data_IF_937954919999
#
_entry.id   IF_937954919999
#
_cell.length_a   1.000
_cell.length_b   1.000
_cell.length_c   1.000
_cell.angle_alpha   90.00
_cell.angle_beta   90.00
_cell.angle_gamma   90.00
#
_symmetry.space_group_name_H-M   'P 1'
#
loop_
_entity.id
_entity.type
_entity.pdbx_description
1 polymer ?
#
# COMPACT_ATOMS: atom_id res chain seq x y z
N UNK A 1 30.68 -25.51 -3.67
CA UNK A 1 29.90 -25.31 -4.43
C UNK A 1 28.47 -24.62 -3.34
N UNK A 2 28.55 -23.06 -2.51
CA UNK A 2 28.00 -23.25 -1.63
C UNK A 2 26.62 -22.62 -2.42
N UNK A 3 25.78 -23.59 -2.00
CA UNK A 3 24.00 -23.33 -2.13
C UNK A 3 23.89 -21.93 -1.43
N UNK A 4 23.67 -20.71 -2.56
CA UNK A 4 23.11 -19.75 -1.60
C UNK A 4 21.48 -19.89 -1.40
N UNK A 5 21.16 -20.09 0.36
CA UNK A 5 19.89 -20.61 0.65
C UNK A 5 18.85 -19.17 0.08
N UNK A 6 17.91 -19.38 -0.87
CA UNK A 6 17.25 -18.44 -1.21
C UNK A 6 15.81 -18.30 0.07
N UNK A 7 16.40 -17.62 1.10
CA UNK A 7 14.78 -17.38 1.57
C UNK A 7 13.72 -16.79 1.08
N UNK A 8 12.33 -16.98 1.66
CA UNK A 8 11.52 -16.26 0.82
C UNK A 8 11.29 -14.53 1.50
N UNK A 9 11.59 -13.76 0.78
CA UNK A 9 11.91 -12.27 1.36
C UNK A 9 9.95 -12.13 1.40
N UNK A 10 9.37 -11.38 2.46
CA UNK A 10 7.99 -10.49 2.62
C UNK A 10 8.46 -9.36 2.99
N UNK A 11 7.77 -8.30 1.94
CA UNK A 11 8.15 -6.23 2.10
C UNK A 11 6.97 -6.79 3.11
N UNK A 12 7.02 -6.05 4.38
CA UNK A 12 5.73 -5.98 5.23
C UNK A 12 4.82 -4.37 5.26
N UNK A 13 5.56 -3.77 3.99
CA UNK A 13 5.04 -2.35 3.78
C UNK A 13 5.53 -1.85 2.27
N UNK A 14 4.71 -2.25 1.72
CA UNK A 14 4.29 -1.71 -0.13
C UNK A 14 3.80 -0.54 -0.01
N UNK A 15 3.77 0.56 -0.85
CA UNK A 15 2.90 1.71 -0.74
C UNK A 15 2.61 1.24 -2.78
N UNK A 16 1.75 1.25 -3.17
CA UNK A 16 1.19 1.18 -4.59
C UNK A 16 2.16 2.93 -5.13
N UNK A 17 2.71 2.46 -5.78
CA UNK A 17 3.47 4.01 -6.60
C UNK A 17 2.37 4.68 -7.59
N UNK A 18 2.68 6.06 -7.45
CA UNK A 18 1.15 6.94 -8.23
C UNK A 18 2.36 7.73 -9.15
N UNK A 19 1.08 8.17 -10.14
CA UNK A 19 1.68 9.45 -11.20
C UNK A 19 2.07 10.63 -10.27
N UNK A 20 2.51 11.35 -10.44
CA UNK A 20 3.03 12.96 -9.67
C UNK A 20 1.84 13.71 -10.04
N UNK A 21 1.06 13.53 -11.39
CA UNK A 21 -0.12 14.61 -11.79
C UNK A 21 -1.09 14.42 -11.03
N UNK A 22 -1.84 13.05 -10.39
CA UNK A 22 -2.41 12.23 -9.36
C UNK A 22 -2.55 13.53 -7.95
N UNK A 23 -2.42 14.18 -7.99
CA UNK A 23 -2.40 15.19 -6.72
C UNK A 23 -1.60 15.00 -5.47
N UNK A 24 -0.62 14.44 -5.75
CA UNK A 24 0.49 14.45 -4.18
C UNK A 24 1.56 14.97 -4.12
N UNK A 25 1.93 15.94 -4.87
CA UNK A 25 3.23 16.76 -5.16
C UNK A 25 4.36 16.46 -4.47
N UNK A 26 3.50 16.43 -2.95
CA UNK A 26 4.90 16.07 -1.89
C UNK A 26 5.23 15.12 -1.76
N UNK A 27 4.73 13.50 -2.42
CA UNK A 27 5.69 12.58 -2.50
C UNK A 27 7.02 12.86 -3.67
N UNK A 28 6.94 13.64 -4.63
CA UNK A 28 8.13 14.19 -5.36
C UNK A 28 9.73 14.30 -4.64
N UNK A 29 9.22 15.43 -3.59
CA UNK A 29 10.19 15.84 -2.61
C UNK A 29 11.05 14.29 -1.97
N UNK A 30 10.31 13.36 -1.45
CA UNK A 30 10.31 12.25 -0.98
C UNK A 30 10.75 11.50 -1.96
N UNK A 31 10.86 11.22 -2.67
CA UNK A 31 11.69 10.65 -3.86
C UNK A 31 12.81 11.12 -4.34
N UNK A 32 13.33 12.75 -4.50
CA UNK A 32 14.27 13.18 -4.82
C UNK A 32 15.31 12.91 -3.54
N UNK A 33 14.39 13.70 -2.39
CA UNK A 33 15.55 12.89 -1.52
C UNK A 33 15.90 11.34 -0.95
N UNK A 34 15.21 10.77 -1.00
CA UNK A 34 15.40 9.29 -1.10
C UNK A 34 16.23 8.07 -1.90
N UNK A 35 16.44 9.07 -2.89
CA UNK A 35 17.44 8.66 -4.56
C UNK A 35 17.06 7.69 -5.08
N UNK A 36 15.33 7.39 -5.03
CA UNK A 36 14.63 6.69 -6.09
C UNK A 36 14.62 7.46 -7.07
N UNK A 37 14.36 6.39 -7.97
CA UNK A 37 14.46 6.30 -9.22
C UNK A 37 13.11 6.78 -9.80
N UNK A 38 12.99 8.63 -9.93
CA UNK A 38 11.54 9.26 -10.27
C UNK A 38 10.67 8.53 -11.43
N UNK A 39 11.47 7.79 -12.35
CA UNK A 39 10.69 7.19 -13.03
C UNK A 39 9.76 6.16 -13.09
N UNK A 40 9.40 6.06 -11.45
CA UNK A 40 8.44 5.29 -11.02
C UNK A 40 7.85 5.63 -11.18
N UNK A 41 7.03 7.38 -10.61
CA UNK A 41 6.49 8.18 -10.54
C UNK A 41 5.70 8.36 -12.06
N UNK A 42 6.11 7.71 -12.73
CA UNK A 42 5.56 8.71 -14.30
C UNK A 42 4.08 7.91 -14.39
N UNK A 43 3.96 6.45 -14.05
CA UNK A 43 2.61 5.82 -14.32
C UNK A 43 1.68 5.24 -13.06
N UNK A 44 0.61 4.69 -13.28
CA UNK A 44 -0.02 3.92 -12.15
C UNK A 44 0.82 2.16 -12.86
N UNK A 45 0.76 1.67 -11.90
CA UNK A 45 1.32 -0.07 -12.39
C UNK A 45 0.35 -0.73 -12.33
N UNK A 46 0.24 -1.90 -13.36
CA UNK A 46 -1.00 -3.41 -13.78
C UNK A 46 -0.47 -3.54 -12.13
N UNK A 47 -1.25 -4.88 -11.67
CA UNK A 47 -0.81 -6.18 -10.79
C UNK A 47 0.58 -6.86 -11.77
N UNK A 48 0.29 -7.06 -12.69
CA UNK A 48 1.59 -7.84 -13.78
C UNK A 48 2.71 -7.10 -13.54
N UNK A 49 2.62 -6.02 -14.00
CA UNK A 49 3.72 -5.27 -13.85
C UNK A 49 4.35 -4.72 -11.99
N UNK A 50 3.64 -5.09 -11.47
CA UNK A 50 4.30 -5.44 -9.79
C UNK A 50 5.06 -6.87 -9.62
N UNK A 51 4.31 -7.47 -9.84
CA UNK A 51 4.81 -8.70 -9.72
C UNK A 51 6.12 -8.76 -10.56
N UNK A 52 6.50 -8.12 -11.92
CA UNK A 52 7.68 -8.26 -12.40
C UNK A 52 8.45 -7.63 -11.60
N UNK A 53 8.40 -6.56 -10.63
CA UNK A 53 8.90 -6.22 -10.24
C UNK A 53 9.47 -6.73 -8.75
N UNK A 54 8.88 -7.56 -8.19
CA UNK A 54 8.76 -7.75 -7.00
C UNK A 54 9.89 -9.10 -7.23
N UNK A 55 9.87 -9.84 -8.57
CA UNK A 55 9.92 -10.83 -9.26
C UNK A 55 11.55 -10.48 -9.02
N UNK A 56 11.87 -9.35 -9.88
CA UNK A 56 13.21 -8.76 -10.16
C UNK A 56 14.12 -8.61 -8.71
N UNK A 57 13.02 -7.94 -7.72
CA UNK A 57 13.78 -7.68 -6.68
C UNK A 57 13.88 -8.96 -5.50
N UNK A 58 13.93 -10.25 -5.72
CA UNK A 58 13.57 -11.82 -5.02
C UNK A 58 12.58 -11.59 -4.12
N UNK A 59 11.96 -10.41 -4.59
CA UNK A 59 10.56 -10.78 -3.07
C UNK A 59 9.39 -11.33 -3.24
N UNK A 60 8.70 -12.25 -2.33
CA UNK A 60 8.16 -13.42 -2.69
C UNK A 60 6.61 -13.15 -2.44
N UNK A 61 6.40 -12.10 -1.28
CA UNK A 61 5.33 -11.37 -0.70
C UNK A 61 5.82 -9.96 -0.66
N UNK A 62 4.21 -9.41 -0.41
CA UNK A 62 4.13 -8.07 -0.44
C UNK A 62 2.84 -7.70 0.71
N UNK A 63 2.94 -7.06 0.97
CA UNK A 63 1.73 -6.17 2.10
C UNK A 63 1.73 -4.79 1.54
N UNK A 64 0.49 -4.41 0.80
CA UNK A 64 0.49 -3.55 -0.47
C UNK A 64 -0.99 -3.17 0.46
N UNK A 65 -0.42 -1.79 1.28
CA UNK A 65 -1.57 -1.36 1.78
C UNK A 65 -2.00 0.19 0.63
N UNK A 66 -3.68 0.34 1.34
CA UNK A 66 -3.98 1.08 0.40
C UNK A 66 -3.77 2.47 1.43
N UNK A 67 -3.89 3.84 0.45
CA UNK A 67 -3.39 4.70 0.87
C UNK A 67 -4.48 6.27 0.69
N UNK A 68 -4.71 6.57 2.35
CA UNK A 68 -6.02 7.44 2.55
C UNK A 68 -5.33 8.81 3.01
N UNK A 69 -5.59 9.93 2.47
CA UNK A 69 -5.22 11.10 3.45
C UNK A 69 -6.31 11.55 3.80
N UNK A 70 -6.65 13.10 4.32
CA UNK A 70 -7.69 13.76 4.97
C UNK A 70 -8.13 14.15 3.05
N UNK A 71 -9.35 14.42 2.64
CA UNK A 71 -10.17 14.96 1.79
C UNK A 71 -10.14 13.95 0.39
N UNK A 72 -8.86 13.06 0.40
CA UNK A 72 -8.75 11.81 -0.84
C UNK A 72 -7.85 11.04 -0.17
N UNK A 73 -8.70 9.63 -1.25
CA UNK A 73 -7.76 8.34 -1.62
C UNK A 73 -6.89 8.84 -2.39
N UNK A 74 -5.82 8.33 -2.24
CA UNK A 74 -4.31 8.41 -3.12
C UNK A 74 -4.37 6.73 -3.65
N UNK A 75 -4.69 5.49 -3.09
CA UNK A 75 -4.86 4.17 -3.57
C UNK A 75 -5.85 3.76 -2.54
N UNK A 76 -7.16 3.44 -3.16
CA UNK A 76 -8.25 3.01 -2.30
C UNK A 76 -8.26 1.43 -1.81
N UNK A 77 -8.96 1.14 -1.02
CA UNK A 77 -9.03 -0.03 -0.27
C UNK A 77 -9.52 -1.29 -1.84
N UNK A 78 -10.39 -0.36 -2.65
CA UNK A 78 -11.00 -1.64 -4.08
C UNK A 78 -9.61 -1.50 -4.60
N UNK A 79 -9.16 -0.58 -4.97
CA UNK A 79 -8.14 -0.61 -6.13
C UNK A 79 -6.71 -1.79 -5.22
N UNK A 80 -6.44 -1.80 -3.91
CA UNK A 80 -5.64 -3.29 -3.50
C UNK A 80 -6.28 -4.09 -3.91
N UNK A 81 -7.34 -4.23 -3.67
CA UNK A 81 -8.82 -5.54 -3.58
C UNK A 81 -8.79 -5.93 -5.00
N UNK A 82 -8.07 -4.97 -6.31
CA UNK A 82 -7.71 -5.75 -7.78
C UNK A 82 -6.61 -6.30 -7.70
N UNK A 83 -5.60 -6.11 -7.36
CA UNK A 83 -4.21 -6.17 -6.82
C UNK A 83 -4.53 -7.76 -6.45
N UNK A 84 -4.75 -7.50 -5.24
CA UNK A 84 -5.17 -8.99 -4.49
C UNK A 84 -5.65 -10.03 -5.12
N UNK A 85 -6.72 -9.74 -5.78
CA UNK A 85 -7.95 -11.04 -6.53
C UNK A 85 -6.76 -11.30 -7.75
N UNK A 86 -6.43 -10.65 -8.30
CA UNK A 86 -5.08 -11.06 -9.37
C UNK A 86 -4.17 -11.44 -9.15
N UNK A 87 -3.66 -11.69 -7.83
CA UNK A 87 -2.31 -12.50 -7.04
C UNK A 87 -2.29 -12.61 -5.78
N UNK A 88 -3.53 -13.25 -5.59
CA UNK A 88 -3.97 -13.29 -3.86
C UNK A 88 -2.97 -14.56 -2.91
N UNK A 89 -1.69 -15.32 -3.88
CA UNK A 89 -0.21 -15.92 -3.05
C UNK A 89 0.58 -15.00 -2.59
N UNK A 90 0.44 -13.86 -3.58
CA UNK A 90 1.56 -12.94 -3.82
C UNK A 90 1.57 -12.01 -3.07
N UNK A 91 0.14 -11.02 -3.30
CA UNK A 91 -0.48 -9.97 -2.83
C UNK A 91 -1.18 -10.20 -1.33
N UNK A 92 -0.44 -9.43 -0.57
CA UNK A 92 -1.79 -9.32 1.03
C UNK A 92 -2.07 -7.86 1.50
N UNK A 93 -3.28 -7.72 1.33
CA UNK A 93 -3.95 -6.51 1.23
C UNK A 93 -4.11 -5.91 2.45
N UNK A 94 -3.65 -4.68 3.07
CA UNK A 94 -3.58 -3.95 4.10
C UNK A 94 -4.59 -2.69 3.92
N UNK A 95 -5.71 -2.61 4.40
CA UNK A 95 -6.80 -1.86 4.54
C UNK A 95 -6.12 -0.13 4.94
N UNK A 96 -6.77 1.28 4.36
CA UNK A 96 -6.51 2.11 4.61
C UNK A 96 -7.54 2.84 5.27
N UNK A 97 -7.85 3.72 6.31
CA UNK A 97 -8.99 4.37 6.87
C UNK A 97 -8.80 5.81 6.73
N UNK A 98 -10.10 6.33 6.91
CA UNK A 98 -10.13 7.84 7.70
C UNK A 98 -10.58 8.05 8.93
N UNK A 99 -9.34 8.14 9.71
CA UNK A 99 -9.46 8.54 10.86
C UNK A 99 -10.47 10.36 11.48
N UNK A 100 -11.05 10.82 10.55
CA UNK A 100 -12.07 11.70 10.99
C UNK A 100 -13.66 11.42 11.24
N UNK A 101 -13.58 10.19 10.57
CA UNK A 101 -15.16 9.14 10.78
C UNK A 101 -15.06 7.75 11.22
N UNK A 102 -14.85 7.72 12.30
CA UNK A 102 -14.38 6.29 12.95
C UNK A 102 -15.35 5.25 12.70
N UNK A 103 -16.83 5.83 12.85
CA UNK A 103 -18.09 4.67 12.21
C UNK A 103 -18.13 3.94 10.91
N UNK A 104 -17.78 5.16 10.03
CA UNK A 104 -17.05 4.52 8.23
C UNK A 104 -15.94 3.56 8.50
N UNK A 105 -15.02 3.97 8.73
CA UNK A 105 -13.87 3.14 8.73
C UNK A 105 -14.49 1.73 9.65
N UNK A 106 -15.08 1.36 10.49
CA UNK A 106 -14.87 -0.19 11.33
C UNK A 106 -15.86 -0.79 9.79
N UNK A 107 -17.20 -0.46 9.30
CA UNK A 107 -17.97 -0.93 8.43
C UNK A 107 -16.99 -1.12 6.99
N UNK A 108 -16.19 -0.05 6.60
CA UNK A 108 -14.85 -0.39 5.54
C UNK A 108 -13.91 -1.65 5.68
N UNK A 109 -13.25 -1.83 6.97
CA UNK A 109 -12.29 -2.54 7.26
C UNK A 109 -13.23 -3.77 7.79
N UNK A 110 -14.44 -3.81 8.06
CA UNK A 110 -15.12 -5.08 8.17
C UNK A 110 -15.26 -5.84 7.09
N UNK A 111 -15.39 -5.28 6.23
CA UNK A 111 -15.97 -5.52 4.47
C UNK A 111 -14.30 -5.89 3.85
N UNK A 112 -13.51 -5.14 3.93
CA UNK A 112 -12.11 -5.74 3.05
C UNK A 112 -11.35 -7.15 3.85
N UNK A 113 -12.18 -7.12 5.81
CA UNK A 113 -11.11 -8.31 6.12
C UNK A 113 -11.85 -9.28 5.77
N UNK A 114 -13.20 -9.26 5.94
CA UNK A 114 -14.36 -10.78 5.94
C UNK A 114 -14.03 -10.77 4.93
N UNK A 115 -14.39 -10.53 3.51
CA UNK A 115 -14.69 -10.56 2.24
C UNK A 115 -13.89 -10.31 1.78
N UNK A 116 -13.09 -9.54 1.27
CA UNK A 116 -11.56 -9.39 0.54
C UNK A 116 -10.83 -10.32 0.95
N UNK A 117 -10.39 -10.36 2.38
CA UNK A 117 -9.76 -11.01 3.26
C UNK A 117 -8.18 -10.27 3.21
N UNK A 118 -8.63 -8.72 3.55
CA UNK A 118 -7.29 -8.43 4.07
C UNK A 118 -6.61 -8.92 5.38
N UNK A 119 -5.13 -8.80 5.72
CA UNK A 119 -5.00 -8.87 6.71
C UNK A 119 -4.06 -7.59 7.96
N UNK A 120 -4.39 -6.80 7.44
CA UNK A 120 -4.21 -5.46 8.68
C UNK A 120 -5.26 -4.45 7.89
N UNK A 121 -4.60 -3.39 9.12
CA UNK A 121 -5.22 -1.78 8.25
C UNK A 121 -3.81 -1.16 8.91
N UNK A 122 -3.77 0.28 7.91
CA UNK A 122 -2.58 0.92 8.10
C UNK A 122 -3.25 2.19 8.47
N UNK A 123 -2.77 2.96 9.55
CA UNK A 123 -2.57 4.25 10.48
C UNK A 123 -1.61 4.70 10.32
N UNK A 124 -2.03 6.54 10.08
CA UNK A 124 -0.99 7.73 10.32
C UNK A 124 -1.35 8.75 10.64
N UNK A 125 -1.20 8.42 12.02
CA UNK A 125 -2.25 9.54 13.09
C UNK A 125 -1.73 11.03 12.47
N UNK A 126 -0.54 11.06 12.40
CA UNK A 126 -0.06 12.97 12.15
C UNK A 126 -0.52 13.04 10.80
N UNK A 127 -0.47 12.43 9.88
CA UNK A 127 -1.07 12.75 8.51
C UNK A 127 -2.37 13.26 8.39
N UNK A 128 -3.50 13.02 9.92
CA UNK A 128 -4.62 13.47 9.89
C UNK A 128 -4.81 14.52 11.05
N UNK A 129 -3.62 14.73 11.94
CA UNK A 129 -3.83 16.17 12.66
C UNK A 129 -4.01 15.03 14.59
N UNK A 130 -3.57 13.86 14.11
CA UNK A 130 -4.19 13.10 15.42
C UNK A 130 -3.02 12.50 16.08
N UNK A 131 -2.85 12.49 17.60
CA UNK A 131 -2.06 11.97 18.01
C UNK A 131 -1.81 10.59 18.03
N UNK A 132 -0.70 9.65 18.37
CA UNK A 132 -0.90 7.87 18.19
C UNK A 132 -1.86 7.16 19.32
N UNK A 133 -1.92 8.21 20.27
CA UNK A 133 -3.29 7.86 21.29
C UNK A 133 -4.47 8.44 21.27
N UNK A 134 -4.67 8.76 20.21
CA UNK A 134 -6.16 9.28 20.01
C UNK A 134 -7.20 8.21 20.39
N UNK A 135 -8.13 8.70 21.24
CA UNK A 135 -9.13 7.66 21.83
C UNK A 135 -10.31 7.56 20.87
N UNK A 136 -10.51 8.39 19.60
CA UNK A 136 -11.93 8.92 19.00
C UNK A 136 -11.53 7.47 17.64
#
# INVERSE_FOLDING_TARGET
MEQTMSFPIIDVWANPVLPLDEGVPEIRRLFEQSHADTSLLSKRRTPDELIALMDAAGISKICLCAWYRPGQAVFSNEEVAGFTRAYPDRLIGIAGVDLHNPVSYVQEVEHYVKVEGFKGVRVVPWLWNLPPTDKH
#
